data_IF_108065114996
#
_entry.id   IF_108065114996
#
_cell.length_a   1.000
_cell.length_b   1.000
_cell.length_c   1.000
_cell.angle_alpha   90.00
_cell.angle_beta   90.00
_cell.angle_gamma   90.00
#
_symmetry.space_group_name_H-M   'P 1'
#
loop_
_entity.id
_entity.type
_entity.pdbx_description
1 polymer ?
#
# COMPACT_ATOMS: atom_id res chain seq x y z
N UNK A 1 -7.29 -38.54 16.80
CA UNK A 1 -8.36 -38.26 16.66
C UNK A 1 -8.12 -36.68 15.57
N UNK A 2 -8.41 -37.29 14.20
CA UNK A 2 -7.76 -36.28 13.16
C UNK A 2 -9.30 -35.58 12.51
N UNK A 3 -9.33 -34.05 13.44
CA UNK A 3 -10.20 -32.84 13.14
C UNK A 3 -10.07 -32.02 12.14
N UNK A 4 -9.25 -32.21 11.02
CA UNK A 4 -9.45 -31.53 9.73
C UNK A 4 -10.42 -31.61 8.73
N UNK A 5 -11.74 -30.77 8.92
CA UNK A 5 -12.29 -30.76 8.14
C UNK A 5 -12.13 -29.40 7.43
N UNK A 6 -12.36 -29.60 6.04
CA UNK A 6 -12.44 -29.41 4.52
C UNK A 6 -13.13 -28.04 4.79
N UNK A 7 -14.16 -28.01 5.77
CA UNK A 7 -14.93 -26.99 5.51
C UNK A 7 -14.22 -25.76 6.37
N UNK A 8 -13.70 -25.92 7.08
CA UNK A 8 -12.88 -25.03 8.25
C UNK A 8 -11.05 -24.31 7.35
N UNK A 9 -10.90 -25.33 6.68
CA UNK A 9 -9.98 -24.54 5.64
C UNK A 9 -10.18 -23.78 4.11
N UNK A 10 -11.46 -24.38 3.73
CA UNK A 10 -12.09 -23.18 3.14
C UNK A 10 -12.57 -22.28 3.61
N UNK A 11 -12.95 -22.02 4.65
CA UNK A 11 -13.68 -21.27 5.38
C UNK A 11 -12.36 -20.19 5.62
N UNK A 12 -11.47 -20.30 6.54
CA UNK A 12 -10.29 -20.09 6.76
C UNK A 12 -9.66 -19.31 5.24
N UNK A 13 -9.29 -19.96 4.01
CA UNK A 13 -8.93 -19.49 2.98
C UNK A 13 -9.59 -18.55 2.04
N UNK A 14 -11.45 -18.76 2.36
CA UNK A 14 -12.10 -17.54 1.99
C UNK A 14 -12.28 -16.53 2.86
N UNK A 15 -11.65 -16.62 4.44
CA UNK A 15 -11.89 -15.63 4.89
C UNK A 15 -10.45 -14.52 4.64
N UNK A 16 -9.22 -15.15 4.99
CA UNK A 16 -8.18 -14.17 3.88
C UNK A 16 -8.36 -13.78 2.56
N UNK A 17 -8.66 -14.72 1.36
CA UNK A 17 -9.13 -14.13 0.41
C UNK A 17 -10.13 -12.40 0.32
N UNK A 18 -11.31 -13.19 1.31
CA UNK A 18 -12.33 -11.56 1.14
C UNK A 18 -11.52 -10.70 1.98
N UNK A 19 -10.61 -11.04 3.13
CA UNK A 19 -10.09 -9.60 3.87
C UNK A 19 -8.87 -9.33 2.19
N UNK A 20 -8.13 -9.39 1.69
CA UNK A 20 -7.50 -9.10 0.92
C UNK A 20 -8.13 -8.33 -0.29
N UNK A 21 -9.42 -9.02 -0.39
CA UNK A 21 -10.03 -7.95 -1.40
C UNK A 21 -10.96 -6.65 -0.98
N UNK A 22 -11.20 -6.73 0.45
CA UNK A 22 -12.07 -5.47 1.35
C UNK A 22 -10.93 -4.58 1.19
N UNK A 23 -9.63 -5.08 1.64
CA UNK A 23 -8.50 -4.47 1.87
C UNK A 23 -7.85 -3.73 0.38
N UNK A 24 -8.37 -4.44 -0.69
CA UNK A 24 -8.05 -3.60 -2.21
C UNK A 24 -9.11 -2.36 -2.03
N UNK A 25 -10.31 -3.02 -2.40
CA UNK A 25 -11.52 -2.00 -2.06
C UNK A 25 -11.04 -0.92 -1.41
N UNK A 26 -10.84 -0.95 -0.13
CA UNK A 26 -10.59 0.20 0.80
C UNK A 26 -9.26 1.29 0.19
N UNK A 27 -8.13 0.46 -0.42
CA UNK A 27 -7.09 1.38 -0.88
C UNK A 27 -7.48 1.87 -2.25
N UNK A 28 -8.14 1.14 -3.31
CA UNK A 28 -8.50 2.17 -4.62
C UNK A 28 -9.52 2.66 -4.23
N UNK A 29 -10.74 2.87 -3.15
CA UNK A 29 -11.50 3.75 -2.89
C UNK A 29 -11.27 5.17 -2.68
N UNK A 30 -10.00 5.34 -1.40
CA UNK A 30 -9.14 6.12 -1.07
C UNK A 30 -8.51 6.97 -2.73
N UNK A 31 -8.04 5.89 -3.55
CA UNK A 31 -7.17 6.68 -4.67
C UNK A 31 -8.38 7.59 -5.38
N UNK A 32 -9.74 6.50 -5.45
CA UNK A 32 -10.11 7.48 -6.51
C UNK A 32 -10.91 8.67 -5.80
N UNK A 33 -11.43 8.72 -4.28
CA UNK A 33 -11.82 10.25 -3.47
C UNK A 33 -10.59 11.00 -3.71
N UNK A 34 -9.68 10.29 -3.70
CA UNK A 34 -8.26 12.25 -4.02
C UNK A 34 -8.34 12.03 -5.23
N UNK A 35 -8.63 11.18 -6.24
CA UNK A 35 -8.50 11.93 -7.76
C UNK A 35 -9.47 12.57 -8.07
N UNK A 36 -10.25 12.01 -7.50
CA UNK A 36 -11.52 13.24 -7.68
C UNK A 36 -11.75 14.60 -7.67
N UNK A 37 -11.23 14.62 -5.80
CA UNK A 37 -10.71 15.47 -5.19
C UNK A 37 -10.02 16.50 -5.84
N UNK A 38 -8.71 15.98 -6.54
CA UNK A 38 -7.69 16.94 -7.21
C UNK A 38 -8.25 17.55 -8.52
N UNK A 39 -8.95 16.77 -9.39
CA UNK A 39 -8.81 17.09 -10.61
C UNK A 39 -10.59 16.83 -11.27
N UNK A 40 -11.37 16.64 -10.42
CA UNK A 40 -13.02 16.74 -10.61
C UNK A 40 -13.31 15.37 -11.18
N UNK A 41 -14.57 14.84 -11.31
CA UNK A 41 -15.10 13.89 -11.17
C UNK A 41 -15.48 13.21 -12.73
N UNK A 42 -14.77 13.98 -13.81
CA UNK A 42 -14.72 13.19 -15.28
C UNK A 42 -13.47 12.73 -15.73
N UNK A 43 -13.29 11.60 -15.98
CA UNK A 43 -12.22 10.77 -16.10
C UNK A 43 -11.63 11.16 -17.69
N UNK A 44 -12.16 11.89 -18.52
CA UNK A 44 -11.86 12.29 -20.12
C UNK A 44 -10.86 13.27 -19.19
N UNK A 45 -11.28 14.37 -18.45
CA UNK A 45 -11.07 15.65 -18.07
C UNK A 45 -9.99 15.42 -16.65
N UNK A 46 -9.60 13.88 -16.67
CA UNK A 46 -8.83 13.81 -14.84
C UNK A 46 -8.14 12.22 -15.38
N UNK A 47 -6.47 12.10 -16.15
CA UNK A 47 -6.14 11.11 -16.19
C UNK A 47 -5.49 10.46 -14.63
N UNK A 48 -6.00 10.79 -13.53
CA UNK A 48 -5.22 10.38 -12.22
C UNK A 48 -6.07 9.35 -11.85
N UNK A 49 -8.35 9.98 -11.93
CA UNK A 49 -9.26 9.32 -12.02
C UNK A 49 -9.31 8.08 -12.73
N UNK A 50 -9.01 8.24 -14.20
CA UNK A 50 -9.11 7.28 -15.09
C UNK A 50 -8.25 6.03 -14.76
N UNK A 51 -7.08 5.86 -13.85
CA UNK A 51 -6.22 5.14 -13.93
C UNK A 51 -6.56 4.76 -12.55
N UNK A 52 -7.32 5.82 -11.35
CA UNK A 52 -7.83 4.64 -10.14
C UNK A 52 -9.08 4.47 -10.59
N UNK A 53 -10.09 4.60 -11.40
CA UNK A 53 -10.73 3.71 -12.14
C UNK A 53 -10.38 2.16 -12.90
N UNK A 54 -9.38 2.50 -13.28
CA UNK A 54 -8.85 1.22 -14.24
C UNK A 54 -8.12 0.10 -12.73
N UNK A 55 -7.41 0.87 -12.06
CA UNK A 55 -7.01 -0.18 -10.38
C UNK A 55 -8.64 -0.31 -9.97
N UNK A 56 -9.79 0.44 -9.74
CA UNK A 56 -10.67 -0.37 -9.73
C UNK A 56 -11.19 -1.58 -10.66
N UNK A 57 -11.51 -1.43 -11.30
CA UNK A 57 -11.96 -2.62 -12.44
C UNK A 57 -11.08 -3.85 -12.25
N UNK A 58 -9.56 -3.71 -12.25
CA UNK A 58 -8.85 -4.60 -11.95
C UNK A 58 -8.83 -5.42 -10.67
N UNK A 59 -9.45 -4.76 -9.60
CA UNK A 59 -9.41 -5.85 -8.00
C UNK A 59 -11.38 -5.95 -8.40
N UNK A 60 -12.21 -5.68 -9.37
CA UNK A 60 -13.25 -6.02 -9.50
C UNK A 60 -14.21 -5.71 -8.61
N UNK A 61 -14.08 -3.99 -8.31
CA UNK A 61 -15.00 -3.34 -7.55
C UNK A 61 -16.60 -2.84 -8.55
N UNK A 62 -17.71 -3.67 -7.61
CA UNK A 62 -18.77 -3.20 -8.23
C UNK A 62 -18.39 -1.21 -8.76
N UNK A 63 -19.29 -0.95 -10.00
CA UNK A 63 -19.24 -0.39 -10.37
C UNK A 63 -20.41 0.99 -8.96
N UNK A 64 -21.04 0.81 -8.48
CA UNK A 64 -21.72 1.29 -7.28
C UNK A 64 -20.73 2.42 -6.26
N UNK A 65 -19.65 1.10 -5.91
CA UNK A 65 -18.79 1.78 -4.57
C UNK A 65 -17.90 2.50 -5.59
N UNK A 66 -17.42 2.14 -6.90
CA UNK A 66 -16.38 3.97 -7.47
C UNK A 66 -17.07 4.53 -7.77
N UNK A 67 -18.91 5.00 -8.16
CA UNK A 67 -19.35 6.17 -8.23
C UNK A 67 -19.39 6.43 -6.55
N UNK A 68 -19.56 6.00 -5.73
CA UNK A 68 -19.32 6.54 -4.39
C UNK A 68 -18.16 7.07 -4.02
N UNK A 69 -17.31 6.48 -4.22
CA UNK A 69 -15.78 6.78 -3.69
C UNK A 69 -15.89 8.32 -4.43
N UNK A 70 -16.13 8.24 -5.92
CA UNK A 70 -16.08 9.69 -6.51
C UNK A 70 -16.49 10.65 -5.77
N UNK A 71 -17.95 10.54 -5.63
CA UNK A 71 -18.72 11.13 -4.99
C UNK A 71 -18.28 11.70 -3.89
N UNK A 72 -17.70 11.19 -2.96
CA UNK A 72 -17.05 11.13 -1.45
C UNK A 72 -16.19 13.01 -2.40
N UNK A 73 -14.86 12.23 -3.01
CA UNK A 73 -14.16 13.22 -3.24
C UNK A 73 -14.47 14.28 -3.65
N UNK A 74 -15.91 14.14 -4.77
CA UNK A 74 -16.17 15.75 -4.95
C UNK A 74 -17.13 16.40 -3.86
N UNK A 75 -17.13 15.88 -2.54
CA UNK A 75 -17.94 16.93 -1.38
C UNK A 75 -19.22 16.38 -1.36
N UNK A 76 -19.89 15.57 -2.38
CA UNK A 76 -21.08 15.43 -1.92
C UNK A 76 -21.53 14.42 -1.30
N UNK A 77 -20.99 13.47 -0.81
CA UNK A 77 -20.67 12.72 0.29
C UNK A 77 -20.51 13.17 1.80
N UNK A 78 -20.14 12.97 3.08
CA UNK A 78 -19.19 13.15 3.93
C UNK A 78 -18.05 12.49 3.60
N UNK A 79 -17.09 12.47 3.92
CA UNK A 79 -15.84 11.72 3.84
C UNK A 79 -14.49 12.03 4.48
N UNK A 80 -13.74 11.44 5.35
CA UNK A 80 -12.31 12.12 5.68
C UNK A 80 -11.87 12.41 4.78
N UNK A 81 -10.85 13.61 5.21
CA UNK A 81 -10.06 13.98 4.29
C UNK A 81 -8.61 13.58 4.23
N UNK A 82 -8.62 12.53 3.12
CA UNK A 82 -7.50 11.82 2.79
C UNK A 82 -6.38 12.96 2.78
N UNK A 83 -4.81 12.45 2.82
CA UNK A 83 -3.66 13.06 2.27
C UNK A 83 -2.68 12.11 1.81
N UNK A 84 -1.97 12.66 1.25
CA UNK A 84 -0.87 12.05 0.64
C UNK A 84 0.61 12.15 1.32
N UNK A 85 1.08 11.29 1.91
CA UNK A 85 2.17 11.33 2.89
C UNK A 85 3.32 9.66 2.35
N UNK A 86 4.53 10.30 1.34
CA UNK A 86 5.41 9.32 1.65
C UNK A 86 6.67 9.35 2.78
N UNK A 87 6.78 8.31 3.57
CA UNK A 87 7.37 7.81 4.62
C UNK A 87 8.93 7.12 3.76
N UNK A 88 9.96 7.41 4.30
CA UNK A 88 11.38 7.13 4.13
C UNK A 88 11.60 6.47 4.87
N UNK A 89 12.25 4.77 4.56
CA UNK A 89 13.09 4.55 6.02
C UNK A 89 14.45 3.29 5.71
N UNK A 90 14.80 2.80 6.43
CA UNK A 90 15.64 1.63 6.27
C UNK A 90 15.50 0.43 6.76
N UNK A 91 15.11 -0.63 6.37
CA UNK A 91 14.75 -1.89 6.91
C UNK A 91 16.13 -2.80 6.78
N UNK A 92 16.55 -3.78 7.30
CA UNK A 92 17.44 -4.94 7.52
C UNK A 92 18.50 -4.82 6.79
N UNK A 93 19.92 -4.69 7.13
CA UNK A 93 20.50 -4.23 6.71
C UNK A 93 20.80 -3.34 5.94
N UNK A 94 20.37 -2.55 5.76
CA UNK A 94 20.21 -0.90 5.39
C UNK A 94 19.37 -0.90 4.18
N UNK A 95 18.70 -1.94 3.70
CA UNK A 95 17.07 -1.85 2.66
C UNK A 95 16.73 -0.48 2.72
N UNK A 96 16.98 0.29 1.82
CA UNK A 96 15.84 1.77 2.21
C UNK A 96 14.55 1.34 0.94
N UNK A 97 13.91 2.18 1.91
CA UNK A 97 12.08 1.83 1.32
C UNK A 97 12.02 3.32 1.46
N UNK A 98 11.08 3.46 0.61
CA UNK A 98 10.11 4.66 0.32
C UNK A 98 8.66 4.56 0.08
N UNK A 99 7.51 4.51 1.10
CA UNK A 99 5.94 4.61 1.50
C UNK A 99 4.89 5.25 1.04
N UNK A 100 4.46 5.40 0.14
CA UNK A 100 3.14 6.26 -0.18
C UNK A 100 2.36 5.48 0.47
N UNK A 101 1.41 6.27 0.98
CA UNK A 101 0.14 6.30 1.75
C UNK A 101 -0.69 7.48 1.73
N UNK A 102 -1.90 7.07 1.97
CA UNK A 102 -2.91 8.02 2.00
C UNK A 102 -3.79 7.61 2.75
N UNK A 103 -3.76 8.73 4.20
CA UNK A 103 -4.34 8.32 5.60
C UNK A 103 -4.98 9.79 6.02
N UNK A 104 -6.43 9.63 6.70
CA UNK A 104 -6.96 10.49 6.88
C UNK A 104 -6.50 10.66 8.85
N UNK A 105 -5.50 10.03 9.31
CA UNK A 105 -4.53 10.67 10.56
C UNK A 105 -3.31 10.08 10.80
N UNK A 106 -2.62 11.47 10.24
CA UNK A 106 -1.02 11.60 9.93
C UNK A 106 -0.46 10.83 11.58
N UNK A 107 -0.77 11.18 12.57
CA UNK A 107 -0.27 10.79 13.56
C UNK A 107 -0.12 9.36 14.00
N UNK A 108 -1.63 8.49 13.89
CA UNK A 108 -2.06 6.97 13.57
C UNK A 108 -0.83 6.70 12.15
N UNK A 109 -0.47 6.80 11.31
CA UNK A 109 0.08 6.15 10.29
C UNK A 109 1.26 6.32 10.20
N UNK A 110 1.98 7.63 10.86
CA UNK A 110 3.65 7.67 11.50
C UNK A 110 3.91 6.19 12.69
N UNK A 111 2.67 6.21 13.81
CA UNK A 111 2.91 5.69 14.47
C UNK A 111 3.45 3.88 13.68
N UNK A 112 1.90 3.34 13.40
CA UNK A 112 2.13 1.93 12.32
C UNK A 112 3.23 1.94 11.97
N UNK A 113 3.64 3.26 10.85
CA UNK A 113 4.98 3.16 10.04
C UNK A 113 6.26 2.89 11.37
N UNK A 114 6.54 3.51 11.87
CA UNK A 114 7.37 3.78 12.81
C UNK A 114 7.52 2.14 13.65
N UNK A 115 6.37 1.30 14.07
CA UNK A 115 5.96 0.54 14.42
C UNK A 115 6.71 -1.03 13.36
N UNK A 116 6.10 -0.58 12.29
CA UNK A 116 6.41 -1.66 11.54
C UNK A 116 7.86 -1.46 10.96
N UNK A 117 8.82 -0.74 11.12
CA UNK A 117 10.22 -0.68 10.51
C UNK A 117 10.73 -0.88 11.77
N UNK A 118 10.42 -0.67 12.69
CA UNK A 118 11.04 -0.98 14.42
C UNK A 118 10.87 -2.78 14.35
N UNK A 119 10.14 -3.45 14.04
CA UNK A 119 9.68 -4.56 14.31
C UNK A 119 10.58 -5.75 13.60
N UNK A 120 10.99 -4.83 12.53
CA UNK A 120 12.19 -5.51 11.29
C UNK A 120 13.37 -5.08 11.50
N UNK A 121 13.85 -5.19 12.12
CA UNK A 121 15.11 -3.97 13.02
C UNK A 121 15.77 -3.40 12.08
N UNK A 122 14.93 -2.53 11.54
CA UNK A 122 14.37 -1.13 10.67
C UNK A 122 14.47 0.23 11.10
N UNK A 123 14.54 1.38 10.40
CA UNK A 123 14.34 2.61 11.22
C UNK A 123 13.06 3.46 10.56
N UNK A 124 12.29 4.41 10.86
CA UNK A 124 12.12 5.43 10.03
C UNK A 124 12.73 6.64 9.89
N UNK A 125 13.28 6.82 8.49
CA UNK A 125 13.72 8.00 8.08
C UNK A 125 12.97 9.29 8.11
N UNK A 126 13.54 10.19 8.40
CA UNK A 126 13.64 11.40 7.99
C UNK A 126 12.87 11.84 6.29
N UNK A 127 12.59 12.91 5.92
CA UNK A 127 11.96 13.01 4.27
C UNK A 127 13.28 13.64 3.74
N UNK A 128 13.98 12.84 2.52
CA UNK A 128 14.93 12.77 2.15
C UNK A 128 15.89 11.69 2.35
N UNK A 129 15.49 10.82 3.15
CA UNK A 129 16.58 9.88 3.76
C UNK A 129 17.11 8.51 2.45
N UNK A 130 15.72 8.32 1.64
CA UNK A 130 15.99 7.22 0.83
C UNK A 130 15.67 7.78 -0.47
N UNK A 131 14.80 9.07 -0.77
CA UNK A 131 14.49 9.51 -1.60
C UNK A 131 15.77 9.55 -3.13
N UNK A 132 16.84 9.90 -2.78
CA UNK A 132 17.92 10.29 -3.62
C UNK A 132 18.07 8.93 -4.47
N UNK A 133 18.09 7.56 -3.81
CA UNK A 133 17.69 6.06 -4.71
C UNK A 133 16.55 6.14 -5.25
N UNK A 134 15.38 6.66 -4.95
CA UNK A 134 13.99 6.48 -6.08
C UNK A 134 13.79 7.96 -6.89
N UNK A 135 14.99 8.56 -7.14
CA UNK A 135 14.82 9.40 -8.03
C UNK A 135 15.67 9.14 -9.31
N UNK A 136 15.14 9.21 -10.81
CA UNK A 136 13.89 10.08 -10.96
C UNK A 136 12.93 9.33 -11.01
N UNK A 137 12.60 7.54 -11.23
CA UNK A 137 11.77 6.94 -11.20
C UNK A 137 11.94 6.23 -9.83
N UNK A 138 10.95 6.11 -8.94
CA UNK A 138 10.91 4.96 -7.78
C UNK A 138 10.53 3.62 -8.06
N UNK A 139 10.25 3.40 -8.90
CA UNK A 139 10.09 1.75 -9.53
C UNK A 139 11.96 1.51 -10.15
N UNK A 140 12.70 2.58 -10.47
CA UNK A 140 13.69 1.85 -10.76
C UNK A 140 14.78 2.48 -10.22
N UNK A 141 14.89 2.11 -8.77
CA UNK A 141 16.06 2.11 -7.72
C UNK A 141 17.46 2.50 -8.40
N UNK A 142 18.34 3.59 -7.95
CA UNK A 142 19.56 3.94 -9.00
C UNK A 142 20.79 2.78 -8.54
N UNK A 143 20.52 2.01 -7.38
CA UNK A 143 21.13 0.66 -6.86
C UNK A 143 20.16 -0.38 -6.35
N UNK A 144 20.51 -1.65 -6.34
CA UNK A 144 19.84 -2.80 -5.55
C UNK A 144 21.07 -2.69 -4.52
N UNK A 145 20.91 -3.25 -3.35
CA UNK A 145 21.41 -3.65 -2.11
C UNK A 145 21.57 -5.40 -2.24
N UNK A 146 22.70 -6.04 -2.12
CA UNK A 146 22.49 -7.26 -2.39
C UNK A 146 22.72 -8.01 -0.55
N UNK A 147 21.27 -8.86 -1.05
CA UNK A 147 21.14 -9.25 -0.12
C UNK A 147 21.63 -11.07 0.34
N UNK A 148 22.78 -11.48 1.03
CA UNK A 148 23.32 -12.64 0.97
C UNK A 148 22.80 -13.62 2.51
N UNK A 149 21.83 -13.15 3.19
CA UNK A 149 21.63 -14.04 4.39
C UNK A 149 20.29 -14.00 3.90
N UNK A 150 20.10 -15.13 4.19
CA UNK A 150 18.32 -16.12 3.82
C UNK A 150 17.15 -15.57 4.69
N UNK A 151 17.89 -15.41 6.16
CA UNK A 151 16.85 -14.84 7.20
C UNK A 151 16.51 -13.67 7.15
N UNK A 152 17.39 -12.12 6.38
CA UNK A 152 17.55 -10.96 6.09
C UNK A 152 16.17 -11.22 5.03
N UNK A 153 16.59 -11.92 4.13
CA UNK A 153 15.31 -12.12 3.20
C UNK A 153 14.06 -12.14 3.80
N UNK A 154 13.74 -13.06 4.15
CA UNK A 154 12.64 -14.00 4.87
C UNK A 154 11.98 -12.44 6.14
N UNK A 155 12.92 -11.92 6.67
CA UNK A 155 12.40 -10.60 7.46
C UNK A 155 12.03 -9.63 6.10
N UNK A 156 12.89 -9.35 4.82
CA UNK A 156 12.23 -8.32 3.98
C UNK A 156 11.45 -8.91 3.63
N UNK A 157 10.39 -10.07 3.32
CA UNK A 157 9.40 -10.26 2.79
C UNK A 157 8.37 -10.45 3.60
N UNK A 158 8.57 -10.35 5.00
CA UNK A 158 7.51 -10.22 6.15
C UNK A 158 7.04 -8.73 6.01
N UNK A 159 8.05 -7.98 6.19
CA UNK A 159 8.18 -6.51 6.50
C UNK A 159 7.15 -6.33 5.32
N UNK A 160 7.64 -6.33 3.76
CA UNK A 160 6.55 -6.54 2.96
C UNK A 160 5.38 -6.73 2.93
N UNK A 161 4.98 -7.61 3.74
CA UNK A 161 3.70 -8.47 3.89
C UNK A 161 2.80 -7.53 5.22
N UNK A 162 3.54 -6.66 5.65
CA UNK A 162 2.87 -6.07 7.04
C UNK A 162 2.41 -4.55 6.52
N UNK A 163 3.54 -4.25 5.22
CA UNK A 163 3.30 -2.46 4.57
C UNK A 163 1.75 -3.03 3.90
N UNK A 164 1.94 -3.90 3.25
CA UNK A 164 0.50 -4.74 2.65
C UNK A 164 -0.40 -4.82 2.93
N UNK A 165 -0.59 -5.00 4.23
CA UNK A 165 -1.49 -5.60 5.31
C UNK A 165 -1.69 -3.80 6.02
N UNK A 166 -1.45 -3.01 5.67
CA UNK A 166 -1.76 -1.35 6.16
C UNK A 166 -2.81 -0.70 5.15
N UNK A 167 -3.97 -0.57 5.77
CA UNK A 167 -4.90 0.07 5.17
C UNK A 167 -4.43 1.62 4.37
N UNK A 168 -3.67 2.34 5.02
CA UNK A 168 -3.17 3.45 4.00
C UNK A 168 -2.12 3.24 3.60
N UNK A 169 -1.51 2.50 3.35
CA UNK A 169 -0.48 2.14 2.35
C UNK A 169 -0.41 2.23 0.81
N UNK A 170 -0.11 2.71 0.03
CA UNK A 170 -0.74 2.45 -1.65
C UNK A 170 0.54 1.80 -1.94
N UNK A 171 1.03 2.41 -2.03
CA UNK A 171 2.39 1.24 -2.79
C UNK A 171 4.07 1.95 -1.72
N UNK A 172 4.49 0.48 -2.05
CA UNK A 172 5.89 0.23 -1.01
C UNK A 172 7.30 0.15 -2.52
N UNK A 173 8.05 1.18 -2.61
CA UNK A 173 9.34 0.74 -3.33
C UNK A 173 10.40 0.70 -2.42
N UNK A 174 11.24 -0.15 -2.74
CA UNK A 174 12.23 -0.91 -2.11
C UNK A 174 13.31 -0.78 -3.17
N UNK A 175 15.18 -1.03 -2.81
CA UNK A 175 16.39 -1.23 -3.27
C UNK A 175 16.80 -2.52 -3.12
N UNK A 176 15.80 -3.64 -3.36
CA UNK A 176 16.65 -5.24 -3.25
C UNK A 176 15.72 -5.78 -4.02
N UNK A 177 16.23 -6.82 -4.15
CA UNK A 177 15.70 -7.74 -5.13
C UNK A 177 15.22 -9.17 -4.96
N UNK A 178 13.99 -9.62 -5.17
CA UNK A 178 13.48 -10.50 -4.66
C UNK A 178 13.41 -11.51 -5.92
N UNK A 179 14.65 -12.54 -5.20
CA UNK A 179 14.52 -13.72 -5.95
C UNK A 179 13.51 -14.56 -6.34
N UNK A 180 12.61 -14.41 -7.17
CA UNK A 180 12.17 -15.58 -7.77
C UNK A 180 12.57 -16.98 -7.79
N UNK A 181 12.62 -17.68 -6.94
CA UNK A 181 12.77 -19.02 -7.23
C UNK A 181 11.96 -19.49 -8.64
#
# INVERSE_FOLDING_TARGET
MSGHSHWATTKRDKATEDAKKSMAFTKVSRLLTVAAKQGGGDPDSNPSLRLAIEKAKEARMPKENIQKAIDKGLGRLDSGSYEEITYEGFGPEGVAFMVKVLTDNRNRTASEMRNIFTRYDGSLGGVGSTAYIFSPDPKNPSFYAEILNPKTKDRLEQMLSEFDDNDDVQEVFYNFKLVNN
#
